data_IF_804748598709
#
_entry.id   IF_804748598709
#
_cell.length_a   1.000
_cell.length_b   1.000
_cell.length_c   1.000
_cell.angle_alpha   90.00
_cell.angle_beta   90.00
_cell.angle_gamma   90.00
#
_symmetry.space_group_name_H-M   'P 1'
#
loop_
_entity.id
_entity.type
_entity.pdbx_description
1 polymer ?
#
# COMPACT_ATOMS: atom_id res chain seq x y z
N UNK A 1 -9.97 -7.08 50.40
CA UNK A 1 -9.33 -8.47 49.27
C UNK A 1 -9.57 -8.04 47.44
N UNK A 2 -9.92 -7.07 47.49
CA UNK A 2 -10.20 -6.62 45.86
C UNK A 2 -9.27 -5.58 45.49
N UNK A 3 -8.24 -4.76 46.38
CA UNK A 3 -7.53 -3.89 45.73
C UNK A 3 -5.44 -4.93 44.59
N UNK A 4 -5.49 -5.44 45.21
CA UNK A 4 -5.30 -6.62 44.12
C UNK A 4 -5.44 -7.17 43.01
N UNK A 5 -6.46 -7.66 42.94
CA UNK A 5 -6.97 -8.38 41.85
C UNK A 5 -7.28 -7.29 40.64
N UNK A 6 -7.73 -5.90 41.33
CA UNK A 6 -8.02 -4.59 40.23
C UNK A 6 -6.53 -4.17 39.49
N UNK A 7 -5.63 -4.08 40.00
CA UNK A 7 -4.31 -3.78 40.14
C UNK A 7 -3.69 -4.99 39.09
N UNK A 8 -4.26 -6.17 39.38
CA UNK A 8 -3.61 -7.45 38.24
C UNK A 8 -4.64 -7.20 37.22
N UNK A 9 -5.97 -6.92 37.13
CA UNK A 9 -6.80 -6.57 35.67
C UNK A 9 -6.12 -5.82 34.97
N UNK A 10 -5.68 -4.32 35.72
CA UNK A 10 -5.44 -3.26 35.11
C UNK A 10 -4.29 -3.27 34.56
N UNK A 11 -3.23 -3.81 35.19
CA UNK A 11 -1.98 -4.02 34.53
C UNK A 11 -1.97 -5.13 33.18
N UNK A 12 -2.84 -6.29 33.44
CA UNK A 12 -3.20 -7.35 31.97
C UNK A 12 -3.59 -6.59 31.14
N UNK A 13 -4.93 -4.99 31.05
CA UNK A 13 -5.59 -4.61 30.19
C UNK A 13 -3.98 -3.71 29.50
N UNK A 14 -3.55 -3.25 30.22
CA UNK A 14 -2.09 -2.14 29.63
C UNK A 14 -1.64 -2.86 29.00
N UNK A 15 -0.96 -4.36 29.44
CA UNK A 15 -0.04 -4.95 28.64
C UNK A 15 -0.42 -5.35 26.90
N UNK A 16 -2.29 -5.80 27.44
CA UNK A 16 -3.05 -6.43 25.93
C UNK A 16 -2.75 -4.89 25.35
N UNK A 17 -3.10 -4.03 25.84
CA UNK A 17 -3.40 -2.53 24.84
C UNK A 17 -1.79 -2.46 24.41
N UNK A 18 -0.39 -2.56 24.89
CA UNK A 18 0.56 -2.05 24.29
C UNK A 18 0.61 -2.94 23.61
N UNK A 19 0.58 -4.44 23.78
CA UNK A 19 0.75 -5.45 22.88
C UNK A 19 -0.03 -5.19 21.33
N UNK A 20 -1.04 -4.59 21.55
CA UNK A 20 -1.81 -4.52 20.49
C UNK A 20 -1.50 -3.18 19.32
N UNK A 21 -1.15 -2.07 19.90
CA UNK A 21 -0.90 -1.20 19.59
C UNK A 21 0.83 -1.45 18.69
N UNK A 22 1.57 -1.85 19.66
CA UNK A 22 3.02 -2.11 18.96
C UNK A 22 2.75 -3.19 17.33
N UNK A 23 1.79 -4.22 17.34
CA UNK A 23 0.94 -5.15 16.53
C UNK A 23 0.93 -3.90 15.19
N UNK A 24 0.13 -3.11 15.42
CA UNK A 24 -0.32 -1.90 13.90
C UNK A 24 0.92 -0.92 13.83
N UNK A 25 1.46 -0.73 14.51
CA UNK A 25 2.79 0.15 14.16
C UNK A 25 3.55 -0.16 12.87
N UNK A 26 4.22 -1.00 12.74
CA UNK A 26 5.03 -1.66 11.65
C UNK A 26 3.90 -1.83 10.50
N UNK A 27 2.52 -1.75 10.23
CA UNK A 27 2.04 -1.96 9.43
C UNK A 27 1.88 -0.57 8.53
N UNK A 28 1.61 0.04 9.64
CA UNK A 28 1.29 1.81 9.11
C UNK A 28 2.44 2.59 9.04
N UNK A 29 3.18 1.87 9.20
CA UNK A 29 5.01 2.20 8.63
C UNK A 29 5.23 2.07 7.64
N UNK A 30 4.47 1.07 7.07
CA UNK A 30 5.15 0.29 5.85
C UNK A 30 4.09 1.06 4.74
N UNK A 31 2.65 1.43 5.01
CA UNK A 31 2.07 2.13 4.37
C UNK A 31 2.50 3.42 3.96
N UNK A 32 2.80 3.86 4.90
CA UNK A 32 3.65 5.53 4.53
C UNK A 32 4.61 5.25 4.05
N UNK A 33 5.33 4.21 4.07
CA UNK A 33 6.74 4.52 3.25
C UNK A 33 6.58 4.15 1.49
N UNK A 34 5.70 3.35 1.36
CA UNK A 34 4.89 3.15 -0.02
C UNK A 34 4.42 4.96 -0.60
N UNK A 35 3.75 4.91 0.09
CA UNK A 35 3.07 6.23 -0.39
C UNK A 35 4.10 7.45 -0.67
N UNK A 36 5.09 7.40 0.34
CA UNK A 36 6.36 8.58 -0.08
C UNK A 36 7.10 7.91 -0.88
N UNK A 37 7.62 6.63 -1.36
CA UNK A 37 8.26 6.41 -2.28
C UNK A 37 7.28 6.68 -4.00
N UNK A 38 5.88 6.44 -3.82
CA UNK A 38 5.44 6.57 -4.90
C UNK A 38 4.90 8.36 -5.34
N UNK A 39 5.19 8.73 -3.89
CA UNK A 39 5.32 10.73 -4.25
C UNK A 39 6.89 10.83 -4.61
N UNK A 40 7.38 10.32 -4.64
CA UNK A 40 9.00 10.88 -4.65
C UNK A 40 9.05 10.48 -6.27
N UNK A 41 8.51 9.39 -6.92
CA UNK A 41 8.36 9.26 -7.95
C UNK A 41 7.55 9.88 -9.13
N UNK A 42 6.51 10.32 -8.13
CA UNK A 42 5.55 10.91 -9.37
C UNK A 42 5.98 12.60 -9.44
N UNK A 43 6.88 13.03 -8.16
CA UNK A 43 7.37 14.49 -8.04
C UNK A 43 8.67 14.40 -9.35
N UNK A 44 9.36 13.19 -9.67
CA UNK A 44 10.63 13.08 -10.50
C UNK A 44 9.99 12.92 -12.03
N UNK A 45 8.50 12.33 -12.12
CA UNK A 45 7.88 12.32 -13.11
C UNK A 45 8.31 10.63 -13.48
N UNK A 46 8.24 9.70 -13.08
CA UNK A 46 9.29 8.77 -12.87
C UNK A 46 8.58 8.20 -14.46
N UNK A 47 7.76 8.07 -14.40
CA UNK A 47 6.15 7.41 -15.48
C UNK A 47 6.70 7.79 -16.62
N UNK A 48 7.11 9.03 -17.23
CA UNK A 48 7.17 9.26 -18.27
C UNK A 48 8.79 9.67 -18.94
N UNK A 49 9.69 9.12 -17.72
CA UNK A 49 10.90 8.83 -18.11
C UNK A 49 11.58 7.64 -17.74
N UNK A 50 10.16 6.25 -18.01
CA UNK A 50 10.95 5.25 -17.70
C UNK A 50 11.76 5.13 -18.27
N UNK A 51 11.49 5.28 -19.91
CA UNK A 51 12.45 4.60 -21.10
C UNK A 51 13.79 5.30 -21.15
N UNK A 52 13.83 6.44 -20.20
CA UNK A 52 15.51 6.57 -20.71
C UNK A 52 16.36 6.01 -19.34
N UNK A 53 15.83 5.08 -18.33
CA UNK A 53 16.98 4.41 -17.17
C UNK A 53 17.16 3.41 -17.47
N UNK A 54 18.25 3.45 -17.30
CA UNK A 54 18.76 1.59 -17.92
C UNK A 54 18.12 0.16 -16.65
N UNK A 55 17.93 -0.61 -17.92
CA UNK A 55 16.89 -1.35 -17.67
C UNK A 55 16.86 -2.53 -16.14
N UNK A 56 18.10 -2.57 -16.05
CA UNK A 56 17.97 -3.16 -14.80
C UNK A 56 17.74 -2.22 -13.54
N UNK A 57 17.65 -1.02 -13.57
CA UNK A 57 16.71 0.10 -12.81
C UNK A 57 15.84 -0.22 -12.55
N UNK A 58 14.71 0.12 -13.68
CA UNK A 58 13.90 0.13 -14.02
C UNK A 58 12.95 -1.09 -13.52
N UNK A 59 13.91 -2.07 -13.65
CA UNK A 59 13.21 -3.40 -13.08
C UNK A 59 13.37 -3.59 -11.90
N UNK A 60 14.49 -2.99 -11.15
CA UNK A 60 14.45 -3.21 -9.55
C UNK A 60 13.59 -2.92 -8.67
N UNK A 61 13.24 -1.15 -9.23
CA UNK A 61 12.15 -0.31 -9.11
C UNK A 61 10.98 -0.58 -9.21
N UNK A 62 10.50 -1.28 -10.01
CA UNK A 62 9.29 -1.95 -10.53
C UNK A 62 8.77 -3.07 -9.20
N UNK A 63 9.78 -3.70 -9.28
CA UNK A 63 10.20 -4.75 -8.64
C UNK A 63 9.75 -5.09 -7.37
N UNK A 64 10.77 -3.84 -6.65
CA UNK A 64 10.86 -3.48 -5.31
C UNK A 64 8.69 -3.16 -5.03
N UNK A 65 8.59 -2.02 -5.89
CA UNK A 65 7.11 -1.27 -5.40
C UNK A 65 6.07 -2.52 -5.44
N UNK A 66 6.37 -3.66 -6.82
CA UNK A 66 5.37 -4.78 -6.24
C UNK A 66 5.31 -5.28 -4.92
N UNK A 67 6.62 -5.72 -4.67
CA UNK A 67 6.78 -6.36 -3.43
C UNK A 67 6.04 -5.46 -2.07
N UNK A 68 6.47 -4.09 -2.22
CA UNK A 68 5.58 -3.01 -1.07
C UNK A 68 4.46 -3.25 -1.70
N UNK A 69 3.67 -3.21 -2.59
CA UNK A 69 2.33 -3.76 -2.24
C UNK A 69 1.79 -4.93 -1.85
N UNK A 70 2.62 -5.87 -2.50
CA UNK A 70 2.26 -7.40 -1.42
C UNK A 70 2.43 -7.37 -0.31
N UNK A 71 2.89 -6.50 0.14
CA UNK A 71 3.49 -5.91 1.76
C UNK A 71 2.00 -5.27 2.73
N UNK A 72 1.66 -4.75 2.24
CA UNK A 72 0.95 -3.36 2.22
C UNK A 72 -0.43 -4.60 2.06
N UNK A 73 -0.71 -5.05 0.93
CA UNK A 73 -1.73 -6.40 0.85
C UNK A 73 -2.01 -7.10 2.01
N UNK A 74 -0.90 -7.50 2.63
CA UNK A 74 -1.08 -8.76 3.39
C UNK A 74 -1.03 -7.82 4.97
N UNK A 75 -0.53 -6.79 4.82
CA UNK A 75 -0.94 -6.05 6.31
C UNK A 75 -2.59 -5.90 6.39
N UNK A 76 -2.99 -4.94 5.31
CA UNK A 76 -4.74 -5.16 5.15
C UNK A 76 -5.37 -6.29 5.15
N UNK A 77 -4.94 -7.83 4.99
CA UNK A 77 -5.77 -8.95 5.07
C UNK A 77 -5.59 -9.79 6.39
N UNK A 78 -4.27 -9.24 7.53
CA UNK A 78 -4.16 -9.36 8.81
C UNK A 78 -5.16 -8.52 9.50
N UNK A 79 -5.06 -7.49 9.04
CA UNK A 79 -5.49 -6.18 10.14
C UNK A 79 -6.27 -5.33 9.58
N UNK A 80 -7.45 -5.72 9.59
CA UNK A 80 -8.79 -5.23 8.49
C UNK A 80 -8.85 -3.57 9.43
N UNK A 81 -9.01 -3.55 10.03
CA UNK A 81 -8.61 -2.26 10.94
C UNK A 81 -8.30 -1.24 10.22
N UNK A 82 -6.85 -1.63 9.74
CA UNK A 82 -6.01 -0.32 9.29
C UNK A 82 -6.46 0.27 7.78
N UNK A 83 -7.17 -0.49 7.36
CA UNK A 83 -8.25 0.15 6.27
C UNK A 83 -9.13 1.54 6.92
N UNK A 84 -9.29 1.40 7.65
CA UNK A 84 -10.65 2.41 8.40
C UNK A 84 -9.63 3.85 9.27
N UNK A 85 -7.94 3.57 9.13
CA UNK A 85 -7.10 4.90 9.50
C UNK A 85 -6.81 5.91 8.23
N UNK A 86 -7.35 7.04 8.36
CA UNK A 86 -6.92 7.81 7.64
C UNK A 86 -5.56 8.57 7.91
N UNK A 87 -5.29 9.06 7.22
CA UNK A 87 -4.11 9.39 6.97
C UNK A 87 -4.12 11.30 7.43
N UNK A 88 -3.98 11.58 8.22
CA UNK A 88 -3.93 13.16 8.10
C UNK A 88 -3.22 14.15 7.53
N UNK A 89 -1.74 13.72 6.90
CA UNK A 89 -0.75 13.36 5.90
C UNK A 89 -1.19 13.58 4.87
N UNK A 90 -1.56 13.98 3.68
CA UNK A 90 -2.05 13.99 2.09
C UNK A 90 -0.96 13.23 1.29
N UNK A 91 0.35 13.55 2.06
CA UNK A 91 1.39 12.96 1.39
C UNK A 91 2.08 11.52 1.85
N UNK A 92 1.07 10.86 2.73
CA UNK A 92 1.70 10.09 3.55
C UNK A 92 0.04 8.98 2.97
N UNK A 93 -0.88 9.76 2.53
CA UNK A 93 -1.81 8.85 2.30
C UNK A 93 -1.37 7.97 1.31
N UNK A 94 -1.36 7.07 1.03
CA UNK A 94 -1.29 5.57 0.19
C UNK A 94 -2.33 5.91 -0.91
N UNK A 95 -3.75 5.78 -0.42
CA UNK A 95 -5.15 6.16 -1.62
C UNK A 95 -4.68 7.28 -2.39
N UNK A 96 -4.03 8.22 -2.37
CA UNK A 96 -3.59 9.65 -2.80
C UNK A 96 -2.44 9.17 -3.87
N UNK A 97 -1.58 8.83 -3.33
CA UNK A 97 -0.98 8.08 -4.40
C UNK A 97 -0.29 7.12 -5.11
N UNK A 98 -1.22 6.35 -4.82
CA UNK A 98 -1.72 4.46 -5.55
C UNK A 98 -1.76 4.83 -7.25
N UNK A 99 -2.11 5.93 -7.99
CA UNK A 99 -2.19 6.32 -9.37
C UNK A 99 -0.93 6.26 -10.44
N UNK A 100 0.08 6.54 -9.01
CA UNK A 100 1.21 6.72 -9.96
C UNK A 100 2.04 5.17 -10.42
N UNK A 101 1.31 4.37 -9.22
CA UNK A 101 1.53 2.89 -9.47
C UNK A 101 1.08 2.17 -10.70
N UNK A 102 0.15 2.83 -11.24
CA UNK A 102 -0.50 2.80 -12.14
C UNK A 102 0.34 2.97 -13.52
N UNK A 103 0.43 4.45 -13.28
CA UNK A 103 1.18 5.26 -14.56
C UNK A 103 2.62 4.40 -14.57
N UNK A 104 2.86 3.73 -13.67
CA UNK A 104 4.31 3.59 -13.66
C UNK A 104 4.56 1.94 -14.69
N UNK A 105 3.51 1.11 -14.20
CA UNK A 105 2.74 -0.30 -14.64
C UNK A 105 2.54 -0.12 -16.27
N UNK A 106 2.09 0.94 -16.71
CA UNK A 106 1.66 1.04 -17.94
C UNK A 106 2.85 1.73 -18.38
N UNK A 107 3.52 2.49 -18.45
CA UNK A 107 4.62 3.00 -18.64
C UNK A 107 5.51 1.46 -19.01
N UNK A 108 5.58 0.75 -17.89
CA UNK A 108 6.24 -0.49 -18.13
C UNK A 108 6.05 -1.60 -18.74
N UNK A 109 5.10 -1.30 -19.26
CA UNK A 109 4.50 -2.65 -20.04
C UNK A 109 4.45 -2.33 -21.48
N UNK A 110 4.23 -1.14 -22.19
CA UNK A 110 4.45 -0.28 -23.05
C UNK A 110 5.91 -0.10 -23.63
N UNK A 111 6.84 -0.27 -22.30
CA UNK A 111 8.16 -0.36 -22.90
C UNK A 111 8.69 -1.81 -23.99
N UNK A 112 9.88 -1.07 -24.58
CA UNK A 112 10.72 -1.89 -26.02
C UNK A 112 11.50 -3.38 -24.96
N UNK A 113 11.94 -2.95 -23.90
CA UNK A 113 13.18 -3.83 -22.76
C UNK A 113 12.18 -4.82 -22.33
N UNK A 114 12.54 -6.15 -22.29
CA UNK A 114 11.77 -7.11 -21.65
C UNK A 114 11.82 -7.52 -20.45
N UNK A 115 13.05 -6.88 -19.67
CA UNK A 115 13.01 -6.77 -18.23
C UNK A 115 12.30 -5.65 -17.66
N UNK A 116 12.12 -4.61 -18.48
CA UNK A 116 11.43 -3.08 -18.21
C UNK A 116 9.70 -3.84 -17.96
N UNK A 117 9.86 -4.54 -19.23
CA UNK A 117 8.29 -5.10 -19.38
C UNK A 117 8.31 -6.49 -18.40
N UNK A 118 8.83 -7.29 -17.35
CA UNK A 118 8.30 -7.99 -17.13
C UNK A 118 8.49 -7.41 -15.51
N UNK A 119 9.41 -6.23 -15.50
CA UNK A 119 9.18 -5.92 -14.04
C UNK A 119 7.91 -5.33 -13.99
N UNK A 120 7.14 -4.55 -14.76
CA UNK A 120 5.91 -4.18 -15.08
C UNK A 120 4.63 -5.21 -14.82
N UNK A 121 5.21 -6.54 -15.83
CA UNK A 121 3.83 -7.49 -15.38
C UNK A 121 3.84 -7.67 -13.81
N UNK A 122 4.61 -8.04 -13.20
CA UNK A 122 4.86 -8.37 -11.49
C UNK A 122 4.60 -7.20 -10.96
N UNK A 123 4.50 -5.51 -11.20
CA UNK A 123 3.72 -4.56 -10.49
C UNK A 123 2.31 -4.88 -10.73
N UNK A 124 1.94 -5.14 -12.00
CA UNK A 124 0.21 -5.46 -12.26
C UNK A 124 0.10 -6.37 -11.76
N UNK A 125 0.13 -7.47 -11.43
CA UNK A 125 0.00 -8.88 -10.64
C UNK A 125 -0.51 -7.80 -9.24
N UNK A 126 0.78 -7.69 -8.84
CA UNK A 126 0.48 -6.88 -6.72
C UNK A 126 -0.54 -5.63 -6.96
N UNK A 127 -0.95 -5.12 -8.12
CA UNK A 127 -2.07 -4.35 -8.28
C UNK A 127 -3.35 -4.70 -8.00
N UNK A 128 -3.51 -5.77 -9.11
CA UNK A 128 -4.64 -6.71 -9.13
C UNK A 128 -4.58 -7.57 -7.73
N UNK A 129 -3.63 -8.02 -7.14
CA UNK A 129 -3.85 -8.85 -5.86
C UNK A 129 -4.34 -7.32 -4.93
N UNK A 130 -3.66 -6.39 -4.88
CA UNK A 130 -4.38 -5.60 -4.10
C UNK A 130 -5.66 -5.11 -4.08
N UNK A 131 -6.15 -4.89 -5.20
CA UNK A 131 -7.73 -4.10 -5.74
C UNK A 131 -8.66 -5.73 -5.02
N UNK A 132 -7.87 -6.87 -5.79
CA UNK A 132 -9.25 -7.82 -5.44
C UNK A 132 -9.34 -7.91 -4.08
N UNK A 133 -8.41 -7.65 -2.71
CA UNK A 133 -8.85 -7.42 -1.48
C UNK A 133 -9.64 -6.49 -1.43
N UNK A 134 -9.04 -4.93 -1.90
CA UNK A 134 -10.17 -4.01 -1.47
C UNK A 134 -11.67 -4.64 -1.93
N UNK A 135 -11.74 -4.62 -3.04
CA UNK A 135 -12.83 -5.35 -3.46
C UNK A 135 -13.98 -6.24 -2.80
N UNK A 136 -13.03 -7.33 -2.81
CA UNK A 136 -13.56 -8.53 -1.65
C UNK A 136 -14.18 -8.11 -0.12
N UNK A 137 -13.41 -7.21 0.55
CA UNK A 137 -13.28 -6.65 1.78
C UNK A 137 -13.81 -5.31 2.18
N UNK A 138 -13.37 -4.60 1.52
CA UNK A 138 -13.54 -3.05 2.12
C UNK A 138 -14.58 -2.00 1.28
N UNK A 139 -14.24 -2.00 -0.26
CA UNK A 139 -15.33 -1.12 -1.53
C UNK A 139 -15.95 -2.20 -2.12
N UNK A 140 -17.28 -1.30 -2.46
CA UNK A 140 -18.40 -2.07 -3.13
C UNK A 140 -18.26 -1.51 -4.77
N UNK A 141 -17.48 -2.54 -5.71
CA UNK A 141 -17.02 -1.80 -6.81
C UNK A 141 -17.23 -3.28 -7.86
N UNK A 142 -17.00 -2.98 -8.85
CA UNK A 142 -17.27 -3.99 -9.97
C UNK A 142 -15.82 -5.09 -10.22
N UNK A 143 -15.27 -4.83 -9.16
CA UNK A 143 -13.69 -5.71 -8.97
C UNK A 143 -12.22 -5.31 -10.20
N UNK A 144 -12.81 -3.87 -11.24
CA UNK A 144 -11.77 -3.88 -12.21
C UNK A 144 -10.97 -2.91 -11.23
N UNK A 145 -9.48 -2.99 -11.47
CA UNK A 145 -8.36 -2.19 -10.71
C UNK A 145 -8.33 -0.93 -10.90
N UNK A 146 -8.81 -0.28 -11.54
CA UNK A 146 -8.50 1.08 -11.91
C UNK A 146 -10.15 1.78 -11.01
N UNK A 147 -11.18 0.78 -11.34
CA UNK A 147 -12.39 1.61 -10.22
C UNK A 147 -12.37 1.07 -8.50
N UNK A 148 -11.66 0.00 -8.39
CA UNK A 148 -11.63 -0.36 -6.88
C UNK A 148 -10.55 0.91 -6.31
N UNK A 149 -9.87 1.14 -7.33
CA UNK A 149 -8.57 1.87 -6.36
C UNK A 149 -8.65 3.18 -6.53
N UNK A 150 -9.83 3.89 -7.53
CA UNK A 150 -10.58 4.94 -7.63
C UNK A 150 -11.61 4.89 -6.35
N UNK A 151 -12.11 3.94 -5.94
CA UNK A 151 -13.10 3.92 -4.71
C UNK A 151 -12.65 4.03 -3.59
N UNK A 152 -10.98 3.33 -3.21
CA UNK A 152 -10.37 3.22 -2.04
C UNK A 152 -9.79 4.46 -1.89
N UNK A 153 -9.34 5.67 -3.01
CA UNK A 153 -9.30 6.67 -3.08
C UNK A 153 -10.22 7.62 -2.43
N UNK A 154 -11.64 7.90 -3.29
CA UNK A 154 -13.34 8.43 -2.71
C UNK A 154 -13.05 8.14 -0.96
N UNK A 155 -13.02 6.79 -0.63
CA UNK A 155 -13.17 6.74 0.74
C UNK A 155 -12.40 7.51 1.49
N UNK A 156 -10.82 7.06 1.31
CA UNK A 156 -10.05 7.68 2.40
C UNK A 156 -10.08 9.43 2.01
N UNK A 157 -10.70 10.32 1.07
CA UNK A 157 -10.54 11.99 0.77
C UNK A 157 -11.79 12.65 1.54
N UNK A 158 -12.42 11.79 2.45
CA UNK A 158 -13.31 12.62 3.06
C UNK A 158 -12.84 12.85 4.64
#
# INVERSE_FOLDING_TARGET
FAPPLEALAGFALLTAALTWFSQIEGPLVRRRALAMELRTLAETDAAGHLVDWHPSAAHATLSGLARSILEVRTDFAHHTEQFYFQETEPNMALSLQIDQALALRDAALAAQDVSVRDGGQQLRVALEEFANLLASEFVDTDGAVASTLDAYRTEHSR
#
